data_IF_421571778689
#
_entry.id   IF_421571778689
#
_cell.length_a   1.000
_cell.length_b   1.000
_cell.length_c   1.000
_cell.angle_alpha   90.00
_cell.angle_beta   90.00
_cell.angle_gamma   90.00
#
_symmetry.space_group_name_H-M   'P 1'
#
loop_
_entity.id
_entity.type
_entity.pdbx_description
1 polymer ?
#
# COMPACT_ATOMS: atom_id res chain seq x y z
N UNK A 1 -5.49 -11.98 -7.98
CA UNK A 1 -5.48 -10.31 -7.78
C UNK A 1 -6.71 -10.56 -6.93
N UNK A 2 -7.10 -9.40 -6.24
CA UNK A 2 -7.85 -9.12 -4.93
C UNK A 2 -8.48 -7.36 -5.68
N UNK A 3 -9.82 -7.15 -5.32
CA UNK A 3 -10.80 -5.58 -5.25
C UNK A 3 -11.24 -5.81 -4.31
N UNK A 4 -12.02 -4.69 -4.16
CA UNK A 4 -12.76 -3.81 -2.77
C UNK A 4 -13.83 -3.29 -3.96
N UNK A 5 -15.08 -4.33 -2.84
CA UNK A 5 -16.45 -3.35 -3.51
C UNK A 5 -16.26 -2.03 -3.75
N UNK A 6 -16.03 -1.26 -2.58
CA UNK A 6 -15.91 0.09 -2.12
C UNK A 6 -15.29 0.92 -3.26
N UNK A 7 -14.24 0.55 -4.23
CA UNK A 7 -14.34 0.85 -4.90
C UNK A 7 -14.30 0.85 -6.49
N UNK A 8 -14.86 -0.92 -6.31
CA UNK A 8 -15.76 -1.40 -7.50
C UNK A 8 -17.08 -0.56 -8.26
N UNK A 9 -17.64 0.24 -6.83
CA UNK A 9 -18.82 0.94 -7.17
C UNK A 9 -18.64 2.34 -7.39
N UNK A 10 -17.26 2.78 -7.75
CA UNK A 10 -16.64 3.82 -8.38
C UNK A 10 -17.05 4.07 -9.44
N UNK A 11 -17.28 5.06 -10.70
CA UNK A 11 -17.11 5.25 -11.57
C UNK A 11 -16.05 6.00 -12.16
N UNK A 12 -15.55 4.65 -13.46
CA UNK A 12 -14.73 5.27 -13.90
C UNK A 12 -13.03 4.73 -13.05
N UNK A 13 -13.13 4.07 -11.85
CA UNK A 13 -11.88 4.10 -11.11
C UNK A 13 -11.64 2.61 -11.54
N UNK A 14 -10.61 1.87 -11.66
CA UNK A 14 -10.13 0.86 -11.21
C UNK A 14 -8.70 0.62 -10.39
N UNK A 15 -8.75 -0.82 -10.08
CA UNK A 15 -7.78 -1.00 -9.23
C UNK A 15 -7.69 -2.63 -9.01
N UNK A 16 -6.19 -3.10 -8.45
CA UNK A 16 -6.04 -3.83 -7.51
C UNK A 16 -4.98 -3.83 -6.85
N UNK A 17 -5.29 -5.32 -5.61
CA UNK A 17 -4.27 -5.80 -5.09
C UNK A 17 -3.44 -6.93 -5.34
N UNK A 18 -2.24 -6.99 -6.00
CA UNK A 18 -2.01 -8.19 -6.26
C UNK A 18 -1.13 -8.87 -5.67
N UNK A 19 -1.81 -10.68 -5.74
CA UNK A 19 -1.07 -11.96 -4.38
C UNK A 19 0.23 -11.45 -5.30
N UNK A 20 1.14 -12.84 -4.44
CA UNK A 20 2.38 -12.73 -5.19
C UNK A 20 1.92 -13.83 -6.27
N UNK A 21 1.29 -14.51 -6.68
CA UNK A 21 0.59 -15.43 -7.75
C UNK A 21 0.80 -14.92 -9.60
N UNK A 22 1.52 -16.16 -10.25
CA UNK A 22 1.58 -16.13 -11.56
C UNK A 22 2.50 -15.17 -12.44
N UNK A 23 3.42 -14.96 -11.34
CA UNK A 23 4.45 -14.56 -11.99
C UNK A 23 5.33 -15.42 -13.17
N UNK A 24 7.04 -15.06 -12.92
CA UNK A 24 7.79 -15.78 -13.11
C UNK A 24 9.15 -16.21 -12.52
N UNK A 25 9.20 -15.39 -11.41
CA UNK A 25 10.06 -15.50 -10.32
C UNK A 25 10.19 -16.43 -9.31
N UNK A 26 11.27 -17.00 -9.46
CA UNK A 26 11.82 -18.27 -8.48
C UNK A 26 12.30 -18.48 -6.75
N UNK A 27 12.10 -19.39 -6.16
CA UNK A 27 12.90 -19.52 -4.77
C UNK A 27 11.74 -18.12 -3.82
N UNK A 28 13.15 -17.44 -3.17
CA UNK A 28 12.20 -16.63 -2.50
C UNK A 28 11.16 -15.50 -2.77
N UNK A 29 11.37 -15.11 -4.41
CA UNK A 29 10.67 -14.25 -4.95
C UNK A 29 9.85 -14.50 -6.21
N UNK A 30 8.87 -16.17 -5.55
CA UNK A 30 8.53 -17.26 -6.09
C UNK A 30 6.76 -16.40 -5.86
N UNK A 31 5.81 -15.83 -7.32
CA UNK A 31 5.98 -15.94 -8.43
C UNK A 31 6.08 -14.31 -8.86
N UNK A 32 5.28 -13.91 -8.38
CA UNK A 32 5.29 -12.02 -9.25
C UNK A 32 5.64 -11.09 -8.41
N UNK A 33 7.38 -10.87 -7.81
CA UNK A 33 7.60 -10.12 -7.73
C UNK A 33 7.76 -9.20 -8.31
N UNK A 34 7.13 -7.78 -8.21
CA UNK A 34 7.20 -6.39 -8.53
C UNK A 34 8.15 -5.51 -8.28
N UNK A 35 9.04 -6.27 -7.24
CA UNK A 35 10.14 -5.02 -6.49
C UNK A 35 11.71 -4.82 -7.00
N UNK A 36 11.88 -3.58 -7.79
CA UNK A 36 12.79 -3.24 -8.66
C UNK A 36 14.01 -3.51 -7.95
N UNK A 37 13.60 -3.00 -6.33
CA UNK A 37 14.73 -2.70 -5.63
C UNK A 37 15.10 -4.60 -4.90
N UNK A 38 14.59 -5.34 -5.48
CA UNK A 38 15.24 -6.69 -4.79
C UNK A 38 16.08 -7.29 -5.30
N UNK A 39 16.83 -8.35 -4.79
CA UNK A 39 18.36 -9.08 -5.19
C UNK A 39 17.44 -10.27 -6.49
N UNK A 40 16.35 -10.21 -7.21
CA UNK A 40 15.50 -11.10 -7.98
C UNK A 40 16.06 -10.74 -9.23
N UNK A 41 15.95 -11.69 -10.03
CA UNK A 41 16.73 -11.20 -11.63
C UNK A 41 15.36 -9.61 -12.19
N UNK A 42 16.43 -8.60 -13.00
CA UNK A 42 15.51 -7.48 -13.14
C UNK A 42 14.77 -7.67 -14.41
N UNK A 43 14.96 -8.93 -15.37
CA UNK A 43 13.91 -9.03 -16.24
C UNK A 43 12.86 -9.89 -15.62
N UNK A 44 12.77 -10.93 -14.56
CA UNK A 44 11.96 -11.41 -14.38
C UNK A 44 10.48 -10.50 -13.92
N UNK A 45 11.57 -9.38 -12.85
CA UNK A 45 10.69 -8.29 -12.20
C UNK A 45 9.79 -7.23 -13.20
N UNK A 46 10.63 -7.24 -14.14
CA UNK A 46 10.04 -7.00 -15.81
C UNK A 46 9.11 -7.40 -16.07
N UNK A 47 8.86 -8.60 -16.41
CA UNK A 47 8.11 -9.58 -16.63
C UNK A 47 6.77 -9.63 -15.73
N UNK A 48 6.48 -9.63 -14.42
CA UNK A 48 6.07 -9.68 -13.59
C UNK A 48 5.49 -8.52 -13.68
N UNK A 49 6.01 -7.32 -13.77
CA UNK A 49 4.84 -5.95 -13.79
C UNK A 49 4.30 -5.73 -15.10
N UNK A 50 4.54 -6.77 -15.76
CA UNK A 50 4.12 -6.62 -17.54
C UNK A 50 2.92 -7.46 -17.25
N UNK A 51 2.80 -8.56 -16.99
CA UNK A 51 1.61 -9.46 -16.21
C UNK A 51 0.70 -9.27 -15.86
N UNK A 52 1.39 -7.93 -14.48
CA UNK A 52 0.17 -7.22 -13.53
C UNK A 52 -0.80 -6.95 -14.53
N UNK A 53 -0.03 -5.41 -15.08
CA UNK A 53 -0.68 -4.31 -15.91
C UNK A 53 -1.77 -5.21 -16.76
N UNK A 54 -1.32 -6.15 -17.91
CA UNK A 54 -2.02 -7.11 -18.69
C UNK A 54 -2.81 -7.84 -18.07
N UNK A 55 -2.85 -8.37 -17.08
CA UNK A 55 -4.21 -8.40 -15.92
C UNK A 55 -5.40 -7.24 -16.23
N UNK A 56 -5.27 -6.46 -16.03
CA UNK A 56 -5.06 -4.86 -15.93
C UNK A 56 -6.06 -4.59 -17.78
N UNK A 57 -5.59 -4.95 -18.24
CA UNK A 57 -6.23 -4.73 -19.89
C UNK A 57 -5.17 -3.33 -20.38
N UNK A 58 -4.41 -2.74 -19.33
CA UNK A 58 -3.50 -1.58 -19.41
C UNK A 58 -1.82 -2.04 -19.91
N UNK A 59 -1.15 -1.32 -20.64
CA UNK A 59 -0.02 -1.35 -20.57
C UNK A 59 1.18 -0.68 -19.34
N UNK A 60 2.03 -1.87 -19.71
CA UNK A 60 3.22 -2.02 -18.60
C UNK A 60 3.73 -0.24 -18.43
N UNK A 61 3.57 0.33 -19.67
CA UNK A 61 4.77 1.98 -19.40
C UNK A 61 3.29 2.54 -19.00
N UNK A 62 2.40 2.18 -18.26
CA UNK A 62 1.25 3.20 -17.46
C UNK A 62 1.44 3.30 -16.16
N UNK A 63 2.27 2.18 -15.93
CA UNK A 63 2.46 2.35 -14.53
C UNK A 63 3.46 2.94 -14.06
N UNK A 64 3.82 3.76 -12.94
CA UNK A 64 4.49 4.65 -11.96
C UNK A 64 4.34 4.09 -10.72
N UNK A 65 5.35 4.13 -10.46
CA UNK A 65 6.21 3.47 -9.15
C UNK A 65 6.89 4.50 -8.62
N UNK A 66 7.29 5.04 -7.21
CA UNK A 66 8.11 5.81 -6.13
C UNK A 66 9.03 4.84 -5.93
N UNK A 67 10.45 5.64 -5.89
CA UNK A 67 11.30 4.98 -4.49
C UNK A 67 10.91 4.91 -3.10
N UNK A 68 10.15 4.27 -2.72
CA UNK A 68 9.91 4.51 -1.24
C UNK A 68 10.57 4.65 0.11
N UNK A 69 10.58 5.35 0.72
CA UNK A 69 11.57 5.97 1.84
C UNK A 69 10.96 5.46 3.03
N UNK A 70 9.39 5.31 3.34
CA UNK A 70 8.71 5.49 4.41
C UNK A 70 9.16 7.08 5.17
N UNK A 71 8.77 7.56 4.31
CA UNK A 71 8.15 9.10 4.35
C UNK A 71 7.07 9.75 4.59
N UNK A 72 6.16 11.10 4.81
CA UNK A 72 5.45 11.55 4.23
C UNK A 72 4.86 11.91 2.83
N UNK A 73 6.40 12.19 2.27
CA UNK A 73 6.25 12.77 0.79
C UNK A 73 5.25 12.18 -0.34
N UNK A 74 3.99 13.03 -1.04
CA UNK A 74 3.64 12.58 -1.88
C UNK A 74 3.81 13.26 -3.46
N UNK A 75 3.59 12.32 -4.31
CA UNK A 75 4.44 12.80 -5.45
C UNK A 75 3.06 12.87 -6.71
N UNK A 76 2.54 13.87 -7.29
CA UNK A 76 1.38 14.37 -8.38
C UNK A 76 2.42 13.74 -9.13
N UNK A 77 1.75 13.05 -10.05
CA UNK A 77 1.68 12.57 -11.22
C UNK A 77 1.23 12.46 -12.29
N UNK A 78 1.59 13.49 -13.78
CA UNK A 78 0.96 14.15 -14.77
C UNK A 78 1.27 13.31 -15.75
N UNK A 79 0.42 12.52 -16.48
CA UNK A 79 1.02 11.67 -17.58
C UNK A 79 1.77 10.53 -17.44
N UNK A 80 1.93 9.53 -18.48
CA UNK A 80 2.63 8.35 -18.32
C UNK A 80 4.36 8.49 -18.44
N UNK A 81 4.91 9.84 -18.71
CA UNK A 81 6.35 9.62 -19.27
C UNK A 81 6.99 10.39 -18.13
N UNK A 82 7.24 9.63 -17.16
CA UNK A 82 8.52 10.12 -16.18
C UNK A 82 9.48 9.60 -17.21
N UNK A 83 10.23 9.45 -17.96
CA UNK A 83 11.66 9.15 -18.45
C UNK A 83 12.64 9.64 -17.79
N UNK A 84 13.04 8.86 -16.57
CA UNK A 84 14.35 9.10 -15.94
C UNK A 84 14.46 9.13 -14.90
N UNK A 85 13.47 10.34 -14.26
CA UNK A 85 13.26 10.77 -12.94
C UNK A 85 12.76 9.89 -12.15
N UNK A 86 13.49 9.39 -11.13
CA UNK A 86 12.61 8.31 -10.16
C UNK A 86 12.30 9.50 -8.95
N UNK A 87 10.78 8.92 -9.16
CA UNK A 87 9.78 10.09 -7.60
C UNK A 87 9.80 9.47 -6.88
N UNK A 88 10.76 10.21 -5.79
CA UNK A 88 11.20 9.88 -4.46
C UNK A 88 9.53 10.27 -3.27
N UNK A 89 8.92 9.21 -2.88
CA UNK A 89 8.15 9.31 -1.58
C UNK A 89 7.43 7.98 -1.46
N UNK A 90 6.30 7.94 -0.72
CA UNK A 90 5.44 7.00 -0.29
C UNK A 90 4.51 7.01 -0.79
N UNK A 91 4.03 8.50 -1.64
CA UNK A 91 2.69 8.66 -2.35
C UNK A 91 2.41 8.32 -3.33
N UNK A 92 1.57 8.42 -4.19
CA UNK A 92 0.98 9.09 -5.90
C UNK A 92 -0.21 9.42 -5.60
N UNK A 93 -0.55 10.89 -6.43
CA UNK A 93 -1.84 11.30 -6.85
C UNK A 93 -1.90 11.75 -8.24
N UNK A 94 -2.99 11.63 -8.44
CA UNK A 94 -3.16 12.38 -9.79
C UNK A 94 -4.45 12.26 -10.82
N UNK A 95 -4.70 13.15 -11.15
CA UNK A 95 -6.17 13.33 -11.96
C UNK A 95 -6.27 13.19 -13.33
N UNK A 96 -4.93 11.85 -13.95
CA UNK A 96 -4.85 11.87 -15.47
C UNK A 96 -5.55 10.97 -15.79
N UNK A 97 -6.28 10.79 -16.53
CA UNK A 97 -6.93 9.39 -16.86
C UNK A 97 -5.49 8.33 -17.41
N UNK A 98 -5.90 7.02 -17.22
CA UNK A 98 -4.74 6.26 -18.01
C UNK A 98 -3.23 6.38 -17.09
N UNK A 99 -3.26 7.12 -16.36
CA UNK A 99 -1.90 6.86 -15.53
C UNK A 99 -2.39 5.74 -14.53
N UNK A 100 -1.10 4.61 -14.09
CA UNK A 100 -1.52 3.70 -13.25
C UNK A 100 -0.32 3.71 -12.23
N UNK A 101 -1.20 4.04 -11.34
CA UNK A 101 -0.72 4.47 -9.62
C UNK A 101 -0.14 3.53 -9.00
N UNK A 102 1.06 3.10 -8.38
CA UNK A 102 1.52 1.53 -8.11
C UNK A 102 2.46 2.31 -6.62
N UNK A 103 2.12 1.00 -5.74
CA UNK A 103 3.27 0.94 -4.61
C UNK A 103 3.09 -0.39 -4.32
N UNK A 104 4.17 -0.43 -3.79
CA UNK A 104 5.40 -1.76 -3.58
C UNK A 104 5.10 -2.12 -2.37
N UNK A 105 4.59 -3.75 -1.80
CA UNK A 105 4.21 -3.78 -0.09
C UNK A 105 4.87 -5.33 0.27
N UNK A 106 5.21 -5.29 1.40
CA UNK A 106 5.47 -6.76 2.19
C UNK A 106 5.06 -6.81 3.44
N UNK A 107 4.09 -6.81 3.80
CA UNK A 107 3.85 -6.01 5.34
C UNK A 107 2.84 -4.42 5.43
N UNK A 108 4.41 -3.90 5.20
CA UNK A 108 3.19 -2.33 5.12
C UNK A 108 2.16 -2.34 4.30
N UNK A 109 1.05 -1.26 4.63
CA UNK A 109 -0.52 -1.15 4.13
C UNK A 109 -0.34 -0.16 2.62
N UNK A 110 -0.56 -0.87 1.33
CA UNK A 110 -1.12 0.12 0.67
C UNK A 110 -2.69 0.39 1.18
N UNK A 111 -2.23 2.11 0.45
CA UNK A 111 -3.85 2.84 1.24
C UNK A 111 -4.14 3.32 -0.26
N UNK A 112 -5.34 2.92 -0.82
CA UNK A 112 -6.43 3.47 -2.55
C UNK A 112 -7.00 4.30 -1.77
N UNK A 113 -7.44 5.44 -2.39
CA UNK A 113 -7.82 6.87 -2.67
C UNK A 113 -8.52 6.82 -3.65
N UNK A 114 -9.94 7.06 -3.57
CA UNK A 114 -10.80 7.85 -5.01
C UNK A 114 -11.34 9.06 -4.55
N UNK A 115 -11.52 9.80 -5.51
CA UNK A 115 -13.24 10.77 -5.76
C UNK A 115 -13.30 10.82 -6.95
N UNK A 116 -14.30 10.05 -7.41
CA UNK A 116 -14.90 9.26 -8.90
C UNK A 116 -15.75 11.13 -9.52
N UNK A 117 -16.08 12.11 -8.11
CA UNK A 117 -16.46 13.09 -8.98
C UNK A 117 -15.72 14.09 -9.37
N UNK A 118 -14.45 13.94 -8.18
CA UNK A 118 -13.50 15.25 -9.28
C UNK A 118 -12.46 14.57 -10.00
N UNK A 119 -12.28 12.85 -10.24
CA UNK A 119 -11.73 12.53 -11.04
C UNK A 119 -10.21 12.75 -11.01
N UNK A 120 -10.21 12.24 -9.50
CA UNK A 120 -8.52 12.28 -8.88
C UNK A 120 -8.41 10.52 -7.89
N UNK A 121 -7.69 10.34 -7.72
CA UNK A 121 -6.93 9.12 -7.40
C UNK A 121 -5.47 8.96 -6.56
N UNK A 122 -5.69 8.24 -5.94
CA UNK A 122 -4.23 8.50 -4.86
C UNK A 122 -3.84 6.76 -4.37
N UNK A 123 -2.63 6.73 -3.96
CA UNK A 123 -2.12 5.95 -3.37
C UNK A 123 -0.93 5.57 -2.29
N UNK A 124 -0.98 5.23 -0.98
CA UNK A 124 0.13 5.15 -0.61
C UNK A 124 0.84 3.71 0.28
N UNK A 125 1.79 4.28 0.56
CA UNK A 125 2.71 2.97 1.10
C UNK A 125 2.60 3.72 2.42
N UNK A 126 1.99 2.88 3.40
CA UNK A 126 1.60 3.12 4.61
C UNK A 126 2.42 2.15 5.49
N UNK A 127 3.54 2.20 5.78
CA UNK A 127 4.86 1.85 7.09
C UNK A 127 4.42 2.80 8.26
N UNK A 128 5.04 2.45 9.21
CA UNK A 128 4.29 2.41 10.25
C UNK A 128 5.29 4.18 10.93
N UNK A 129 6.34 3.94 9.93
CA UNK A 129 6.96 5.64 10.26
C UNK A 129 6.38 6.26 9.34
N UNK A 130 6.29 6.27 8.50
CA UNK A 130 5.23 7.28 7.45
C UNK A 130 3.56 7.59 7.79
N UNK A 131 2.88 6.53 8.36
CA UNK A 131 1.61 6.39 9.07
C UNK A 131 1.82 7.62 10.59
N UNK A 132 3.07 7.91 10.96
CA UNK A 132 3.18 8.59 11.96
C UNK A 132 3.82 9.78 11.63
N UNK A 133 4.56 10.01 10.43
CA UNK A 133 5.01 10.94 9.73
C UNK A 133 4.05 11.76 9.13
N UNK A 134 2.34 11.06 9.52
CA UNK A 134 1.82 11.49 8.34
C UNK A 134 1.26 11.69 7.04
N UNK A 135 1.68 10.44 6.09
CA UNK A 135 1.53 10.45 5.01
C UNK A 135 -0.22 10.05 4.13
N UNK A 136 -0.91 10.10 5.55
CA UNK A 136 -2.30 9.37 5.26
C UNK A 136 -2.89 11.02 5.21
N UNK A 137 -2.52 11.49 5.85
CA UNK A 137 -3.16 12.97 6.09
C UNK A 137 -2.73 14.01 4.58
N UNK A 138 -1.11 13.67 4.28
CA UNK A 138 -0.57 14.61 3.26
C UNK A 138 -1.37 14.24 2.02
N UNK A 139 -1.63 12.85 2.05
CA UNK A 139 -2.04 12.02 0.74
C UNK A 139 -3.10 12.83 0.10
N UNK A 140 -4.25 12.90 1.51
CA UNK A 140 -5.73 13.41 1.30
C UNK A 140 -5.73 14.92 0.72
N UNK A 141 -4.67 15.53 1.43
CA UNK A 141 -4.00 16.79 1.21
C UNK A 141 -3.98 17.36 -0.18
N UNK A 142 -2.71 16.55 -0.91
CA UNK A 142 -2.72 16.36 -2.06
C UNK A 142 -3.84 16.14 -3.38
N UNK A 143 -4.49 15.33 -2.30
CA UNK A 143 -5.55 14.87 -3.55
C UNK A 143 -6.76 16.02 -3.47
N UNK A 144 -6.73 16.91 -2.52
CA UNK A 144 -7.33 17.88 -2.43
C UNK A 144 -7.31 19.29 -3.44
N UNK A 145 -5.61 19.43 -3.60
CA UNK A 145 -5.15 20.22 -4.36
C UNK A 145 -5.10 19.96 -5.78
N UNK A 146 -5.42 18.71 -5.97
CA UNK A 146 -5.94 18.32 -7.24
C UNK A 146 -7.36 18.65 -7.55
N UNK A 147 -8.64 18.98 -6.55
CA UNK A 147 -10.01 19.21 -6.49
C UNK A 147 -10.80 18.40 -5.84
N UNK A 148 -10.45 17.02 -5.02
CA UNK A 148 -10.70 16.29 -4.57
C UNK A 148 -11.83 17.11 -2.82
N UNK A 149 -12.64 16.24 -2.85
CA UNK A 149 -13.32 16.57 -1.67
C UNK A 149 -12.79 15.76 -0.39
N UNK A 150 -12.24 15.85 0.82
CA UNK A 150 -12.75 14.70 1.30
C UNK A 150 -13.81 14.00 1.94
N UNK A 151 -15.15 14.54 2.08
CA UNK A 151 -16.46 14.00 2.03
C UNK A 151 -16.76 12.97 1.20
N UNK A 152 -15.92 13.07 0.11
CA UNK A 152 -15.97 12.26 -1.31
C UNK A 152 -15.07 11.46 -1.77
N UNK A 153 -13.98 11.62 -1.09
CA UNK A 153 -13.06 10.20 -1.13
C UNK A 153 -13.29 9.20 -0.34
N UNK A 154 -13.57 7.95 -0.77
CA UNK A 154 -13.45 7.00 -0.45
C UNK A 154 -11.90 5.78 -0.38
N UNK A 155 -11.71 5.73 0.89
CA UNK A 155 -10.67 4.93 1.01
C UNK A 155 -10.48 3.54 1.28
N UNK A 156 -9.12 2.95 0.74
CA UNK A 156 -9.40 1.36 1.36
C UNK A 156 -7.73 0.92 1.43
N UNK A 157 -7.62 0.23 2.96
CA UNK A 157 -6.33 -0.61 3.35
C UNK A 157 -6.84 -1.78 2.94
N UNK A 158 -5.89 -2.17 2.22
CA UNK A 158 -5.29 -3.19 1.28
C UNK A 158 -4.25 -4.42 2.16
N UNK A 159 -4.01 -5.20 1.63
CA UNK A 159 -3.31 -6.61 2.50
C UNK A 159 -2.40 -5.72 2.52
N UNK A 160 -2.02 -6.63 4.18
CA UNK A 160 -0.99 -6.09 5.12
C UNK A 160 -1.19 -6.52 6.09
N UNK A 161 0.21 -6.60 7.39
CA UNK A 161 0.50 -7.43 8.18
C UNK A 161 -0.74 -7.62 9.25
N UNK A 162 -1.30 -8.42 9.99
CA UNK A 162 -2.10 -8.13 10.48
C UNK A 162 -1.88 -8.61 12.27
N UNK A 163 -2.91 -8.44 12.97
CA UNK A 163 -2.69 -8.09 14.66
C UNK A 163 -1.41 -9.25 15.05
N UNK A 164 -2.11 -10.47 14.78
CA UNK A 164 -1.85 -11.49 15.30
C UNK A 164 -0.12 -12.05 14.56
N UNK A 165 0.12 -11.08 13.79
CA UNK A 165 1.68 -11.69 12.92
C UNK A 165 1.99 -10.33 13.14
N UNK A 166 2.05 -9.07 14.07
CA UNK A 166 2.79 -8.00 14.11
C UNK A 166 3.47 -7.70 15.61
N UNK A 167 4.15 -9.20 16.30
CA UNK A 167 4.73 -8.72 17.58
C UNK A 167 5.78 -7.57 17.60
N UNK A 168 5.76 -6.82 18.35
CA UNK A 168 6.90 -5.67 18.35
C UNK A 168 7.50 -5.37 19.99
N UNK A 169 8.65 -4.82 19.93
CA UNK A 169 9.38 -5.05 21.36
C UNK A 169 8.64 -4.26 22.25
N UNK A 170 9.22 -4.26 23.47
CA UNK A 170 8.65 -3.06 24.45
C UNK A 170 9.26 -1.72 24.52
N UNK A 171 9.86 -1.36 23.44
CA UNK A 171 10.11 0.04 22.76
C UNK A 171 9.17 0.83 22.02
N UNK A 172 8.79 -0.63 21.04
CA UNK A 172 7.60 0.11 20.15
C UNK A 172 6.56 1.00 20.25
N UNK A 173 6.05 0.64 21.08
CA UNK A 173 4.45 1.59 21.51
C UNK A 173 4.69 2.82 21.82
N UNK A 174 6.19 3.00 22.47
CA UNK A 174 6.55 4.53 22.77
C UNK A 174 6.69 5.74 21.78
N UNK A 175 6.82 5.00 20.27
CA UNK A 175 6.87 5.60 19.17
C UNK A 175 4.80 5.87 18.87
N UNK A 176 4.31 5.91 19.62
CA UNK A 176 2.86 6.54 18.87
C UNK A 176 2.40 6.90 20.09
N UNK A 177 2.24 8.43 20.21
CA UNK A 177 2.09 9.59 20.92
C UNK A 177 0.53 9.06 22.08
N UNK A 178 -0.09 9.03 20.88
CA UNK A 178 -1.63 8.38 21.25
C UNK A 178 -2.13 7.34 22.27
N UNK A 179 -1.36 6.50 21.91
CA UNK A 179 -1.22 5.47 22.72
C UNK A 179 -2.11 5.19 24.22
N UNK A 180 -1.38 6.91 24.89
CA UNK A 180 -1.98 7.42 26.39
C UNK A 180 -2.97 8.10 26.50
N UNK A 181 -3.99 7.96 25.12
CA UNK A 181 -5.27 7.94 25.29
C UNK A 181 -6.10 6.37 25.33
N UNK A 182 -6.95 6.32 26.47
CA UNK A 182 -7.71 4.55 27.04
C UNK A 182 -8.46 4.37 25.46
N UNK A 183 -8.78 5.30 24.56
CA UNK A 183 -9.65 5.10 23.60
C UNK A 183 -8.76 4.54 22.68
N UNK A 184 -7.38 4.77 22.42
CA UNK A 184 -6.90 4.08 21.48
C UNK A 184 -5.62 2.66 21.85
N UNK A 185 -6.54 1.70 22.31
CA UNK A 185 -6.06 0.58 22.09
C UNK A 185 -5.60 -0.19 20.96
N UNK A 186 -4.28 -0.27 20.89
CA UNK A 186 -3.91 -0.55 19.28
C UNK A 186 -2.80 -1.45 19.67
N UNK A 187 -2.56 -1.66 20.80
CA UNK A 187 -1.05 -2.89 21.72
C UNK A 187 -2.28 -3.74 22.55
N UNK A 188 -1.90 -5.26 22.26
CA UNK A 188 -2.10 -6.13 23.00
C UNK A 188 -0.79 -7.05 23.43
N UNK A 189 -1.46 -7.90 24.51
CA UNK A 189 -0.68 -8.64 25.14
C UNK A 189 -0.12 -9.62 23.92
N UNK A 190 1.72 -9.32 23.65
CA UNK A 190 2.17 -10.78 23.07
C UNK A 190 2.49 -12.09 23.54
N UNK A 191 2.50 -13.28 22.98
CA UNK A 191 3.27 -14.58 23.97
C UNK A 191 4.66 -13.82 23.82
N UNK A 192 4.98 -13.64 23.67
CA UNK A 192 6.56 -13.48 23.90
C UNK A 192 6.57 -12.08 25.22
N UNK A 193 7.08 -12.53 26.62
CA UNK A 193 6.94 -11.58 27.61
C UNK A 193 7.57 -10.54 27.21
N UNK A 194 6.80 -8.96 28.08
CA UNK A 194 7.33 -7.79 27.38
C UNK A 194 6.95 -7.24 26.20
N UNK A 195 6.65 -8.02 25.03
CA UNK A 195 5.92 -7.80 23.92
C UNK A 195 4.74 -7.34 23.37
N UNK A 196 4.30 -6.36 22.39
CA UNK A 196 2.73 -6.58 21.61
C UNK A 196 2.85 -7.36 20.56
N UNK A 197 1.57 -6.89 20.55
CA UNK A 197 0.89 -7.92 19.14
C UNK A 197 -0.15 -6.32 18.53
N UNK A 198 0.71 -5.62 17.70
CA UNK A 198 0.21 -4.42 17.15
C UNK A 198 -0.92 -4.12 15.71
N UNK A 199 -1.90 -3.88 15.93
CA UNK A 199 -3.18 -3.60 15.40
C UNK A 199 -2.93 -2.51 14.52
N UNK A 200 -2.00 -2.48 13.31
CA UNK A 200 -1.59 -1.70 12.65
C UNK A 200 -2.55 -1.19 11.11
N UNK A 201 -3.64 -2.38 11.09
CA UNK A 201 -4.43 -1.80 10.12
C UNK A 201 -5.41 -0.86 10.78
N UNK A 202 -5.51 -1.02 12.18
CA UNK A 202 -6.79 -0.53 13.45
C UNK A 202 -6.02 1.21 13.23
N UNK A 203 -4.87 0.98 13.05
CA UNK A 203 -3.84 2.36 13.47
C UNK A 203 -4.40 3.49 11.88
N UNK A 204 -4.07 2.64 10.82
CA UNK A 204 -4.40 3.41 9.63
C UNK A 204 -5.84 3.87 9.52
N UNK A 205 -6.63 2.74 10.04
CA UNK A 205 -8.18 3.08 9.84
C UNK A 205 -8.82 4.28 10.37
N UNK A 206 -8.14 4.62 11.53
CA UNK A 206 -8.67 5.26 12.97
C UNK A 206 -8.05 7.05 12.26
N UNK A 207 -6.76 6.78 11.48
CA UNK A 207 -5.92 7.71 10.78
C UNK A 207 -7.20 8.22 9.87
N UNK A 208 -7.63 7.54 9.07
CA UNK A 208 -8.29 7.93 7.95
C UNK A 208 -9.84 8.42 8.46
N UNK A 209 -10.24 7.73 9.53
CA UNK A 209 -11.42 8.22 9.88
C UNK A 209 -11.78 9.57 10.64
N UNK A 210 -10.47 10.39 10.96
CA UNK A 210 -10.13 11.53 11.68
C UNK A 210 -10.61 12.17 10.22
N UNK A 211 -10.31 12.18 8.91
CA UNK A 211 -10.21 12.71 8.08
C UNK A 211 -11.51 13.22 7.32
N UNK A 212 -12.47 12.57 8.10
CA UNK A 212 -14.11 12.63 7.56
C UNK A 212 -14.56 12.61 5.91
N UNK A 213 -13.90 11.20 5.64
CA UNK A 213 -13.87 10.68 4.79
C UNK A 213 -14.89 9.87 4.22
N UNK A 214 -15.78 10.02 2.82
CA UNK A 214 -16.76 9.47 2.42
C UNK A 214 -16.87 7.89 2.93
N UNK A 215 -15.99 7.52 2.92
CA UNK A 215 -15.84 6.00 3.53
C UNK A 215 -14.39 5.50 3.77
N UNK A 216 -14.28 4.73 4.08
CA UNK A 216 -13.11 3.75 4.98
C UNK A 216 -13.13 2.43 5.12
N UNK A 217 -12.36 1.74 4.32
CA UNK A 217 -12.72 0.26 4.72
C UNK A 217 -11.76 -0.43 4.91
N UNK A 218 -11.31 -1.50 5.66
CA UNK A 218 -10.20 -2.73 5.27
C UNK A 218 -10.40 -3.74 4.81
N UNK A 219 -9.43 -4.36 3.95
CA UNK A 219 -9.49 -5.79 3.43
C UNK A 219 -9.04 -7.03 4.73
N UNK A 220 -9.48 -8.12 4.77
CA UNK A 220 -9.43 -8.94 5.93
C UNK A 220 -8.28 -10.04 5.29
N UNK A 221 -6.84 -9.51 5.31
CA UNK A 221 -5.69 -10.03 4.57
C UNK A 221 -4.39 -9.69 5.67
N UNK A 222 -3.90 -10.61 5.82
CA UNK A 222 -2.78 -10.98 6.42
C UNK A 222 -1.71 -11.18 5.57
N UNK A 223 -0.61 -10.46 5.38
CA UNK A 223 0.40 -10.91 4.62
C UNK A 223 1.26 -12.05 4.87
N UNK A 224 1.61 -12.05 6.71
CA UNK A 224 2.39 -12.83 7.04
C UNK A 224 1.67 -14.03 6.91
N UNK A 225 0.71 -14.40 7.73
CA UNK A 225 -0.10 -15.69 7.59
C UNK A 225 -0.70 -15.96 6.50
N UNK A 226 -1.09 -15.48 5.50
CA UNK A 226 -1.39 -16.29 3.94
C UNK A 226 -0.07 -16.05 2.87
N UNK A 227 0.98 -16.88 3.29
CA UNK A 227 2.21 -17.17 2.65
C UNK A 227 1.92 -17.59 1.17
N UNK A 228 0.72 -18.41 0.76
CA UNK A 228 0.53 -18.69 -0.61
C UNK A 228 -0.03 -17.65 -1.35
N UNK A 229 -0.38 -16.64 -0.84
CA UNK A 229 -0.65 -15.29 -1.38
C UNK A 229 -0.50 -14.16 -1.16
N UNK A 230 0.54 -13.73 -0.35
CA UNK A 230 1.70 -12.87 -0.32
C UNK A 230 2.67 -12.59 0.12
N UNK A 231 3.57 -11.60 -0.68
CA UNK A 231 4.96 -11.85 0.06
C UNK A 231 5.22 -10.96 1.61
N UNK A 232 6.22 -11.41 2.44
CA UNK A 232 6.13 -10.90 3.86
C UNK A 232 7.79 -10.68 4.11
N UNK A 233 8.03 -9.15 4.99
CA UNK A 233 9.05 -8.97 5.42
C UNK A 233 9.25 -10.01 6.40
N UNK A 234 8.66 -9.56 7.75
CA UNK A 234 7.96 -10.00 9.19
C UNK A 234 8.54 -11.94 8.56
N UNK A 235 7.52 -12.43 7.85
CA UNK A 235 7.82 -14.08 7.82
C UNK A 235 9.26 -14.23 7.39
N UNK A 236 9.59 -13.50 5.87
CA UNK A 236 10.84 -13.74 5.51
C UNK A 236 12.15 -13.57 7.35
N UNK A 237 12.06 -12.00 7.79
CA UNK A 237 13.29 -12.69 8.80
C UNK A 237 12.86 -13.26 9.55
N UNK A 238 11.49 -13.77 10.10
CA UNK A 238 11.45 -15.24 10.94
C UNK A 238 12.38 -16.31 10.08
N UNK A 239 12.03 -16.64 9.33
CA UNK A 239 12.87 -17.59 8.22
C UNK A 239 14.22 -17.50 8.24
N UNK A 240 14.96 -16.47 8.75
CA UNK A 240 16.26 -16.00 8.32
C UNK A 240 16.85 -15.79 6.80
N UNK A 241 15.71 -15.55 6.08
CA UNK A 241 15.77 -15.21 4.45
C UNK A 241 16.75 -13.71 3.80
N UNK A 242 17.42 -13.86 3.26
CA UNK A 242 18.68 -12.46 3.02
C UNK A 242 17.60 -11.66 2.85
N UNK A 243 16.66 -11.49 1.33
CA UNK A 243 15.71 -10.75 0.99
C UNK A 243 14.08 -11.23 0.62
N UNK A 244 13.28 -10.21 0.10
CA UNK A 244 12.13 -10.79 -0.03
C UNK A 244 11.20 -10.35 -1.50
N UNK A 245 10.37 -11.03 -1.85
CA UNK A 245 9.94 -10.30 -2.51
C UNK A 245 8.79 -9.05 -2.42
N UNK A 246 8.19 -8.14 -2.95
CA UNK A 246 7.29 -7.23 -3.17
C UNK A 246 5.82 -7.19 -4.01
N UNK A 247 4.74 -7.43 -2.85
CA UNK A 247 3.51 -7.43 -3.83
C UNK A 247 2.96 -6.01 -4.46
N UNK A 248 2.38 -6.23 -5.54
CA UNK A 248 1.94 -4.75 -6.15
C UNK A 248 0.81 -4.29 -5.43
N UNK A 249 0.31 -3.28 -5.50
CA UNK A 249 -1.28 -2.35 -5.54
C UNK A 249 -1.43 -1.14 -6.64
N UNK A 250 -2.37 -1.13 -7.65
CA UNK A 250 -2.51 0.01 -8.18
C UNK A 250 -3.84 0.86 -8.03
N UNK A 251 -3.59 1.89 -8.06
CA UNK A 251 -5.28 2.27 -8.74
C UNK A 251 -5.05 3.36 -10.06
N UNK A 252 -6.00 3.49 -10.83
CA UNK A 252 -6.12 4.42 -12.02
C UNK A 252 -7.66 4.83 -12.09
N UNK A 253 -7.51 6.24 -13.16
CA UNK A 253 -8.54 6.30 -13.39
C UNK A 253 -8.39 5.79 -14.96
N UNK A 254 -9.85 5.50 -15.21
CA UNK A 254 -10.08 4.77 -17.06
C UNK A 254 -10.31 6.28 -17.98
N UNK A 255 -10.37 5.89 -19.15
CA UNK A 255 -9.88 7.08 -20.66
C UNK A 255 -11.59 7.16 -20.71
#
# INVERSE_FOLDING_TARGET
MISSGALNDLSGVRHAFFTRQGGVSTGIYESLNCGPCSGDDPECVRVNRERAMARLGVLAQALVTPHQIHSATVAVVEGSAHEGETLQGDALVSGTPGVVLGILTADCAPVLFADDHAGVVAIAHVGWRGALAGVIEATVGAMTELGASPGSVTAVIGPCIYVQSYEVGPEFPDNFPDQKNENYEMFYPAPRQGHFLFDFSAYIFRRLHALELKSASRLPYDTCDEADRFFSYRRSRLAGESDFGRNLSVIFLEN
#
